data_IF_546565610395
#
_entry.id   IF_546565610395
#
_cell.length_a   1.000
_cell.length_b   1.000
_cell.length_c   1.000
_cell.angle_alpha   90.00
_cell.angle_beta   90.00
_cell.angle_gamma   90.00
#
_symmetry.space_group_name_H-M   'P 1'
#
loop_
_entity.id
_entity.type
_entity.pdbx_description
1 polymer ?
#
# COMPACT_ATOMS: atom_id res chain seq x y z
N UNK A 1 24.79 11.03 54.52
CA UNK A 1 23.91 12.41 54.40
C UNK A 1 24.44 12.99 53.16
N UNK A 2 23.19 13.58 52.29
CA UNK A 2 23.29 14.54 51.68
C UNK A 2 23.54 13.92 50.06
N UNK A 3 22.83 13.51 49.29
CA UNK A 3 21.53 14.39 48.25
C UNK A 3 22.84 15.43 47.38
N UNK A 4 22.24 15.23 46.08
CA UNK A 4 22.05 15.91 45.23
C UNK A 4 21.42 15.73 43.96
N UNK A 5 20.47 16.06 43.96
CA UNK A 5 19.44 16.22 42.33
C UNK A 5 20.29 16.84 41.42
N UNK A 6 19.97 16.07 40.50
CA UNK A 6 20.05 16.79 38.82
C UNK A 6 18.95 16.59 37.97
N UNK A 7 18.13 17.38 37.50
CA UNK A 7 16.77 17.23 36.64
C UNK A 7 17.11 17.89 35.29
N UNK A 8 16.44 17.49 34.49
CA UNK A 8 16.85 17.41 32.72
C UNK A 8 15.38 18.51 32.75
N UNK A 9 15.67 19.61 31.95
CA UNK A 9 14.45 20.54 31.47
C UNK A 9 13.76 19.35 30.04
N UNK A 10 12.51 19.81 29.79
CA UNK A 10 11.85 19.80 29.11
C UNK A 10 12.16 20.94 28.32
N UNK A 11 12.47 20.52 27.19
CA UNK A 11 12.54 21.65 25.81
C UNK A 11 11.38 21.33 24.71
N UNK A 12 10.41 21.92 24.70
CA UNK A 12 9.24 21.77 23.18
C UNK A 12 9.70 22.47 22.07
N UNK A 13 9.71 22.25 21.03
CA UNK A 13 10.07 22.71 20.07
C UNK A 13 7.89 22.67 19.25
N UNK A 14 7.94 23.63 19.68
CA UNK A 14 6.42 23.94 18.23
C UNK A 14 6.80 24.35 17.09
N UNK A 15 6.21 23.21 15.97
CA UNK A 15 6.59 23.56 14.79
C UNK A 15 5.16 24.07 13.99
N UNK A 16 5.40 25.74 14.04
CA UNK A 16 4.28 26.39 12.97
C UNK A 16 4.28 26.16 11.59
N UNK A 17 3.28 25.55 10.89
CA UNK A 17 3.57 25.07 9.72
C UNK A 17 2.43 25.76 9.04
N UNK A 18 2.95 26.84 8.64
CA UNK A 18 1.86 28.15 8.21
C UNK A 18 1.57 27.94 5.88
N UNK A 19 0.04 27.29 6.08
CA UNK A 19 -0.04 26.16 4.95
C UNK A 19 -0.46 27.99 3.65
N UNK A 20 0.55 27.94 2.97
CA UNK A 20 0.06 28.77 1.94
C UNK A 20 -0.74 28.05 0.78
N UNK A 21 -1.98 28.69 0.65
CA UNK A 21 -3.04 28.45 -0.15
C UNK A 21 -3.12 29.67 -1.21
N UNK A 22 -2.33 29.37 -2.72
CA UNK A 22 -2.47 30.26 -3.48
C UNK A 22 -3.96 30.25 -4.18
N UNK A 23 -4.56 30.88 -4.40
CA UNK A 23 -6.05 30.97 -5.05
C UNK A 23 -6.20 31.50 -6.33
N UNK A 24 -5.76 30.99 -7.43
CA UNK A 24 -5.55 31.63 -8.89
C UNK A 24 -7.20 31.77 -9.26
N UNK A 25 -7.81 32.59 -9.09
CA UNK A 25 -9.52 32.56 -9.90
C UNK A 25 -9.59 33.27 -11.21
N UNK A 26 -9.82 32.21 -12.12
CA UNK A 26 -10.33 32.95 -13.38
C UNK A 26 -11.84 33.00 -13.67
N UNK A 27 -11.49 34.42 -13.95
CA UNK A 27 -12.84 34.92 -14.64
C UNK A 27 -13.83 35.37 -15.82
N UNK A 28 -14.39 34.61 -15.97
CA UNK A 28 -15.28 34.96 -17.33
C UNK A 28 -15.04 35.26 -18.48
N UNK A 29 -15.90 34.44 -19.15
CA UNK A 29 -16.09 35.00 -20.33
C UNK A 29 -17.67 34.31 -21.03
N UNK A 30 -18.30 35.43 -21.22
CA UNK A 30 -20.08 34.85 -21.62
C UNK A 30 -20.72 36.34 -22.12
N UNK A 31 -21.35 36.02 -23.07
CA UNK A 31 -21.90 37.03 -23.88
C UNK A 31 -23.53 37.06 -23.87
N UNK A 32 -24.29 37.82 -23.59
CA UNK A 32 -25.79 38.43 -22.70
C UNK A 32 -26.67 38.90 -24.14
N UNK A 33 -28.17 38.83 -22.95
CA UNK A 33 -29.25 39.32 -23.66
C UNK A 33 -29.71 38.96 -24.68
N UNK A 34 -31.38 39.63 -24.86
CA UNK A 34 -32.22 40.56 -24.39
C UNK A 34 -33.52 40.18 -23.46
N UNK A 35 -34.55 40.31 -23.56
CA UNK A 35 -34.62 41.44 -21.96
C UNK A 35 -36.08 41.23 -21.59
N UNK A 36 -36.90 41.96 -20.52
CA UNK A 36 -38.19 42.35 -20.65
C UNK A 36 -38.51 42.54 -18.98
N UNK A 37 -39.24 43.10 -18.52
CA UNK A 37 -39.14 44.55 -18.42
C UNK A 37 -40.41 44.70 -16.79
N UNK A 38 -40.63 46.02 -16.04
CA UNK A 38 -41.70 47.19 -15.59
C UNK A 38 -41.81 46.32 -13.72
N UNK A 39 -42.06 46.81 -12.65
CA UNK A 39 -41.95 48.28 -12.71
C UNK A 39 -42.18 48.69 -11.17
N UNK A 40 -42.16 49.99 -10.76
CA UNK A 40 -42.88 50.52 -9.09
C UNK A 40 -41.78 49.66 -7.84
N UNK A 41 -41.40 50.71 -7.12
CA UNK A 41 -41.36 51.96 -6.71
C UNK A 41 -42.69 51.78 -5.37
N UNK A 42 -42.01 51.63 -4.23
CA UNK A 42 -42.17 53.28 -3.33
C UNK A 42 -41.57 52.80 -1.67
N UNK A 43 -41.01 53.55 -1.16
CA UNK A 43 -40.03 54.74 -1.30
C UNK A 43 -39.62 55.36 0.21
N UNK A 44 -38.54 56.23 0.63
CA UNK A 44 -38.31 57.08 1.93
C UNK A 44 -37.66 56.60 3.01
N UNK A 45 -37.01 57.21 3.67
CA UNK A 45 -35.89 58.59 3.57
C UNK A 45 -35.31 58.67 5.17
N UNK A 46 -34.10 59.75 5.11
CA UNK A 46 -33.62 60.19 5.54
C UNK A 46 -32.13 59.68 6.31
N UNK A 47 -31.04 60.42 6.55
CA UNK A 47 -29.68 61.67 6.81
C UNK A 47 -29.28 61.53 7.65
N UNK A 48 -27.69 61.92 7.13
CA UNK A 48 -26.97 62.03 8.18
C UNK A 48 -27.00 63.97 8.58
N UNK A 49 -25.88 64.56 8.74
CA UNK A 49 -24.82 64.64 9.32
C UNK A 49 -23.89 64.32 10.85
N UNK A 50 -22.06 65.05 10.44
CA UNK A 50 -21.41 66.11 11.31
C UNK A 50 -20.41 65.13 12.32
N UNK A 51 -19.19 65.22 12.59
CA UNK A 51 -18.03 65.89 11.89
C UNK A 51 -16.56 65.87 12.42
N UNK A 52 -15.51 66.02 11.65
CA UNK A 52 -14.40 66.15 11.98
C UNK A 52 -13.88 67.61 12.74
N UNK A 53 -12.56 67.62 12.80
CA UNK A 53 -11.14 67.39 12.70
C UNK A 53 -10.39 67.37 13.83
N UNK A 54 -9.17 67.47 14.38
CA UNK A 54 -7.65 68.19 13.47
C UNK A 54 -6.39 67.41 14.58
N UNK A 55 -5.26 68.06 14.06
CA UNK A 55 -4.57 67.73 12.79
C UNK A 55 -2.62 67.85 13.55
N UNK A 56 -2.02 67.81 12.24
CA UNK A 56 -0.98 67.81 12.31
C UNK A 56 0.72 67.81 13.14
N UNK A 57 1.96 67.44 13.29
CA UNK A 57 2.75 68.13 12.69
C UNK A 57 3.48 67.03 12.57
N UNK A 58 5.29 67.41 11.66
CA UNK A 58 6.46 67.16 11.90
C UNK A 58 7.36 67.95 11.87
N UNK A 59 8.40 67.82 12.62
CA UNK A 59 9.66 68.30 11.48
C UNK A 59 10.20 67.42 10.79
N UNK A 60 12.30 68.08 10.70
CA UNK A 60 12.87 66.91 9.76
C UNK A 60 14.00 67.44 10.31
N UNK A 61 15.42 67.35 9.07
CA UNK A 61 16.82 67.72 9.50
C UNK A 61 17.42 67.07 10.37
N UNK A 62 18.95 67.30 10.28
CA UNK A 62 20.16 66.78 8.81
C UNK A 62 21.66 66.32 9.26
N UNK A 63 22.53 66.03 8.52
CA UNK A 63 23.66 66.43 8.56
C UNK A 63 24.78 65.67 9.52
N UNK A 64 25.23 64.62 8.98
CA UNK A 64 26.51 64.30 8.12
C UNK A 64 27.77 63.79 9.37
N UNK A 65 28.58 62.62 8.52
CA UNK A 65 30.28 62.57 8.01
C UNK A 65 31.13 62.37 9.76
N UNK A 66 31.86 61.18 9.48
CA UNK A 66 32.94 60.48 9.72
C UNK A 66 33.70 60.27 11.48
N UNK A 67 34.81 60.14 11.30
CA UNK A 67 35.78 58.89 10.79
C UNK A 67 35.99 57.42 11.95
N UNK A 68 36.41 56.21 10.83
CA UNK A 68 37.53 55.36 11.19
C UNK A 68 37.30 54.94 12.69
N UNK A 69 37.50 53.22 12.76
CA UNK A 69 37.65 52.44 13.35
C UNK A 69 37.84 50.87 12.85
N UNK A 70 39.07 50.22 13.30
CA UNK A 70 38.87 49.17 12.46
C UNK A 70 38.73 47.14 12.57
N UNK A 71 38.12 46.63 12.08
CA UNK A 71 38.87 45.47 12.06
C UNK A 71 37.91 44.32 10.96
N UNK A 72 38.55 42.89 10.49
CA UNK A 72 38.44 42.22 9.36
C UNK A 72 37.29 41.61 9.64
N UNK A 73 36.81 40.97 9.23
CA UNK A 73 36.97 39.90 7.70
C UNK A 73 36.03 39.67 6.53
N UNK A 74 37.02 39.86 5.08
CA UNK A 74 36.41 38.96 3.72
C UNK A 74 34.58 38.92 3.93
N UNK A 75 34.45 39.45 2.80
CA UNK A 75 33.60 39.16 1.70
C UNK A 75 33.53 40.15 0.28
N UNK A 76 33.83 39.66 -0.76
CA UNK A 76 33.64 40.51 -2.03
C UNK A 76 33.71 39.61 -3.31
N UNK A 77 32.29 39.30 -3.89
CA UNK A 77 31.66 39.69 -4.61
C UNK A 77 33.01 40.00 -6.20
N UNK A 78 32.63 39.61 -7.23
CA UNK A 78 32.70 39.77 -8.61
C UNK A 78 33.45 41.00 -9.11
N UNK A 79 34.12 41.28 -9.99
CA UNK A 79 34.12 40.60 -11.62
C UNK A 79 35.56 40.74 -12.54
N UNK A 80 34.93 40.08 -13.69
CA UNK A 80 35.98 40.40 -14.83
C UNK A 80 37.49 40.15 -15.21
N UNK A 81 37.68 38.93 -15.35
CA UNK A 81 38.69 38.45 -16.42
C UNK A 81 38.42 36.94 -17.30
N UNK A 82 37.58 36.37 -18.24
CA UNK A 82 37.39 36.37 -19.42
C UNK A 82 39.01 36.46 -20.09
N UNK A 83 38.85 35.43 -20.93
CA UNK A 83 40.33 34.81 -20.86
C UNK A 83 40.66 33.41 -19.89
N UNK A 84 41.40 32.13 -19.82
CA UNK A 84 41.59 31.43 -20.82
C UNK A 84 40.59 29.93 -20.69
N UNK A 85 40.14 29.37 -22.06
CA UNK A 85 39.41 28.24 -21.99
C UNK A 85 37.56 28.07 -22.21
N UNK A 86 37.90 28.49 -23.45
CA UNK A 86 36.84 27.78 -24.27
C UNK A 86 37.18 26.07 -24.08
N UNK A 87 36.42 25.32 -25.01
CA UNK A 87 36.65 23.87 -24.77
C UNK A 87 35.97 23.23 -23.56
N UNK A 88 36.11 21.91 -23.59
CA UNK A 88 35.39 20.71 -22.44
C UNK A 88 33.94 21.41 -21.82
N UNK A 89 33.17 22.30 -22.48
CA UNK A 89 31.96 22.32 -22.54
C UNK A 89 31.39 22.63 -23.28
N UNK A 90 30.95 21.85 -24.33
CA UNK A 90 30.00 22.51 -25.57
C UNK A 90 29.69 20.70 -26.38
N UNK A 91 29.74 19.88 -25.34
CA UNK A 91 29.10 18.22 -25.82
C UNK A 91 28.53 17.48 -24.66
N UNK A 92 26.80 18.45 -24.14
CA UNK A 92 25.70 17.39 -24.03
C UNK A 92 24.38 18.16 -23.89
N UNK A 93 23.88 18.91 -24.84
CA UNK A 93 22.91 19.49 -25.28
C UNK A 93 22.97 19.82 -26.42
N UNK A 94 22.45 18.47 -27.31
CA UNK A 94 22.13 18.43 -28.99
C UNK A 94 21.80 16.68 -29.52
N UNK A 95 21.27 16.00 -28.22
CA UNK A 95 20.94 14.96 -28.79
C UNK A 95 19.01 14.23 -28.00
N UNK A 96 18.48 16.02 -27.92
CA UNK A 96 17.11 15.96 -28.07
C UNK A 96 16.62 15.24 -29.72
N UNK A 97 17.27 14.30 -30.05
CA UNK A 97 16.41 13.85 -31.77
C UNK A 97 15.02 13.75 -31.90
N UNK A 98 14.45 13.63 -32.95
CA UNK A 98 13.16 13.69 -32.79
C UNK A 98 11.96 11.95 -32.47
N UNK A 99 12.37 11.78 -31.15
CA UNK A 99 12.17 10.56 -30.74
C UNK A 99 10.87 10.15 -31.18
N UNK A 100 10.86 9.54 -31.71
CA UNK A 100 9.09 8.61 -32.45
C UNK A 100 8.69 7.77 -31.29
N UNK A 101 7.36 7.95 -31.22
CA UNK A 101 6.75 7.23 -30.12
C UNK A 101 5.85 5.40 -31.15
N UNK A 102 5.91 4.70 -30.70
CA UNK A 102 5.34 3.57 -30.96
C UNK A 102 4.38 3.05 -30.18
N UNK A 103 3.05 2.52 -30.66
CA UNK A 103 2.31 1.83 -29.74
C UNK A 103 2.96 0.45 -29.76
N UNK A 104 2.81 0.17 -28.91
CA UNK A 104 3.45 -1.51 -28.09
C UNK A 104 2.25 -1.95 -26.94
N UNK A 105 2.88 -3.31 -26.67
CA UNK A 105 1.96 -4.04 -25.81
C UNK A 105 2.38 -4.93 -24.60
N UNK A 106 2.17 -5.33 -23.71
CA UNK A 106 3.37 -5.70 -22.40
C UNK A 106 3.00 -7.33 -22.50
N UNK A 107 3.72 -7.99 -22.60
CA UNK A 107 3.71 -9.88 -22.86
C UNK A 107 3.61 -10.19 -22.00
N UNK A 108 4.59 -9.64 -21.02
CA UNK A 108 4.28 -10.84 -19.52
C UNK A 108 3.25 -10.44 -18.58
N UNK A 109 2.56 -11.14 -17.19
CA UNK A 109 1.59 -10.87 -16.77
C UNK A 109 1.54 -9.34 -15.88
N UNK A 110 3.07 -9.16 -15.55
CA UNK A 110 3.35 -7.72 -14.83
C UNK A 110 4.33 -7.02 -15.60
N UNK A 111 4.56 -5.84 -15.32
CA UNK A 111 6.04 -5.53 -15.78
C UNK A 111 6.10 -4.54 -14.83
N UNK A 112 7.24 -3.76 -14.19
CA UNK A 112 7.27 -2.83 -13.60
C UNK A 112 8.11 -1.42 -14.25
N UNK A 113 7.62 -0.70 -14.41
CA UNK A 113 7.90 0.91 -14.64
C UNK A 113 8.82 1.35 -14.21
N UNK A 114 10.25 1.63 -14.42
CA UNK A 114 11.20 2.26 -13.98
C UNK A 114 11.33 3.43 -13.98
N UNK A 115 12.18 4.45 -12.64
CA UNK A 115 12.81 5.68 -13.11
C UNK A 115 13.94 5.36 -14.06
N UNK A 116 14.55 4.78 -13.88
CA UNK A 116 15.96 4.66 -14.46
C UNK A 116 16.02 3.25 -15.54
N UNK A 117 16.83 3.26 -16.51
CA UNK A 117 16.81 1.81 -17.45
C UNK A 117 17.64 1.19 -16.35
N UNK A 118 17.62 0.35 -15.36
CA UNK A 118 17.79 -0.80 -14.72
C UNK A 118 17.01 -1.45 -13.96
N UNK A 119 17.67 -2.30 -13.01
CA UNK A 119 16.54 -3.72 -12.74
C UNK A 119 16.43 -2.63 -10.61
N UNK A 120 17.49 -1.84 -10.40
CA UNK A 120 17.72 -1.37 -8.84
C UNK A 120 16.95 0.15 -8.57
N UNK A 121 16.84 1.19 -9.99
CA UNK A 121 16.26 2.35 -9.66
C UNK A 121 14.23 1.68 -9.01
N UNK A 122 14.01 3.05 -8.73
CA UNK A 122 12.51 3.32 -8.40
C UNK A 122 11.81 2.27 -9.52
N UNK A 123 10.42 1.73 -8.68
CA UNK A 123 9.37 1.43 -9.49
C UNK A 123 8.11 2.39 -9.27
N UNK A 124 8.36 3.30 -10.29
CA UNK A 124 7.07 4.09 -10.70
C UNK A 124 5.85 3.88 -10.58
N UNK A 125 5.10 2.31 -11.41
CA UNK A 125 4.65 1.92 -11.17
C UNK A 125 4.68 0.63 -11.94
N UNK A 126 3.32 -0.19 -12.18
CA UNK A 126 3.52 -1.87 -12.84
C UNK A 126 2.37 -1.69 -13.77
N UNK A 127 2.91 -2.33 -15.27
CA UNK A 127 1.81 -2.40 -16.22
C UNK A 127 1.66 -3.72 -16.48
N UNK A 128 0.81 -4.13 -17.03
CA UNK A 128 -0.42 -5.58 -16.98
C UNK A 128 -0.18 -6.03 -18.31
N UNK A 129 -0.26 -7.46 -18.13
CA UNK A 129 -0.53 -8.20 -19.91
C UNK A 129 -1.53 -7.34 -20.66
N UNK A 130 -0.87 -7.53 -21.74
CA UNK A 130 -1.53 -6.76 -23.25
C UNK A 130 -2.35 -4.94 -22.82
N UNK A 131 -1.51 -4.88 -21.36
CA UNK A 131 -1.71 -3.05 -21.34
C UNK A 131 -0.67 -2.35 -22.64
N UNK A 132 -1.63 -1.04 -22.99
CA UNK A 132 -1.12 -0.55 -24.23
C UNK A 132 -0.36 0.62 -23.40
N UNK A 133 0.88 0.79 -24.06
CA UNK A 133 2.23 1.86 -24.02
C UNK A 133 2.71 2.75 -25.27
N UNK A 134 3.08 3.95 -24.80
CA UNK A 134 3.79 4.56 -25.88
C UNK A 134 5.04 4.36 -25.58
N UNK A 135 5.95 3.50 -26.45
CA UNK A 135 7.21 3.24 -26.42
C UNK A 135 8.18 3.95 -27.35
N UNK A 136 9.73 4.58 -27.14
CA UNK A 136 10.44 5.21 -27.61
C UNK A 136 11.08 4.15 -28.52
N UNK A 137 11.64 4.59 -30.38
CA UNK A 137 11.42 3.69 -31.29
C UNK A 137 13.69 4.02 -30.72
N UNK A 138 14.00 4.56 -30.30
CA UNK A 138 15.16 4.28 -29.89
C UNK A 138 15.42 3.45 -28.47
N UNK A 139 15.96 2.26 -28.53
CA UNK A 139 16.30 1.49 -27.65
C UNK A 139 18.06 1.97 -26.79
N UNK A 140 17.95 1.78 -25.67
CA UNK A 140 19.61 1.81 -25.53
C UNK A 140 19.86 0.63 -25.66
N UNK A 141 21.23 0.76 -25.56
CA UNK A 141 22.35 -0.24 -25.79
C UNK A 141 22.14 -2.06 -24.59
N UNK A 142 21.59 -1.00 -23.79
CA UNK A 142 20.82 -2.25 -22.28
C UNK A 142 19.63 -3.02 -22.63
N UNK A 143 18.83 -2.81 -24.00
CA UNK A 143 17.74 -3.18 -23.86
C UNK A 143 16.48 -2.45 -23.42
N UNK A 144 16.80 -1.30 -22.56
CA UNK A 144 15.68 -0.96 -22.23
C UNK A 144 15.07 0.38 -23.22
N UNK A 145 13.94 0.49 -22.89
CA UNK A 145 13.34 1.50 -23.98
C UNK A 145 12.55 2.99 -22.71
N UNK A 146 12.68 4.22 -23.14
CA UNK A 146 11.44 4.71 -22.44
C UNK A 146 10.24 5.15 -22.87
N UNK A 147 9.37 4.52 -22.22
CA UNK A 147 7.88 4.76 -22.29
C UNK A 147 6.68 5.61 -21.49
N UNK A 148 5.94 6.44 -22.44
CA UNK A 148 4.96 6.96 -22.08
C UNK A 148 3.38 6.20 -21.32
N UNK A 149 3.09 6.13 -20.41
CA UNK A 149 2.08 5.00 -19.80
C UNK A 149 0.97 6.44 -19.15
N UNK A 150 -0.20 5.31 -18.58
CA UNK A 150 -1.51 6.45 -18.35
C UNK A 150 -0.66 6.32 -16.69
N UNK A 151 0.14 5.73 -16.30
CA UNK A 151 0.80 5.81 -14.43
C UNK A 151 1.97 6.57 -15.02
N UNK A 152 2.23 7.32 -15.86
CA UNK A 152 3.35 8.24 -16.05
C UNK A 152 4.33 8.10 -17.31
N UNK A 153 5.56 8.42 -17.18
CA UNK A 153 6.69 8.23 -17.90
C UNK A 153 8.12 7.46 -17.07
N UNK A 154 8.61 6.31 -17.70
CA UNK A 154 9.49 5.92 -17.37
C UNK A 154 10.50 5.13 -18.26
N UNK A 155 10.87 3.69 -17.71
CA UNK A 155 11.37 3.31 -18.47
C UNK A 155 11.12 1.59 -18.54
N UNK A 156 11.15 0.77 -19.27
CA UNK A 156 10.90 -1.04 -19.23
C UNK A 156 12.77 -1.14 -20.21
N UNK A 157 11.96 -2.82 -20.15
CA UNK A 157 12.60 -3.61 -20.83
C UNK A 157 12.08 -3.58 -22.00
N UNK A 158 13.04 -3.64 -23.04
CA UNK A 158 12.00 -3.74 -24.90
C UNK A 158 11.73 -5.44 -24.79
N UNK A 159 12.44 -6.52 -24.47
CA UNK A 159 12.31 -7.93 -24.63
C UNK A 159 10.54 -8.20 -23.98
N UNK A 160 10.07 -7.51 -23.08
CA UNK A 160 8.35 -7.42 -22.57
C UNK A 160 7.35 -6.55 -23.63
N UNK A 161 8.12 -6.43 -24.58
CA UNK A 161 6.92 -5.74 -25.40
C UNK A 161 6.24 -6.36 -26.90
N UNK A 162 5.51 -6.09 -27.37
CA UNK A 162 5.14 -6.78 -28.60
C UNK A 162 4.25 -5.56 -29.25
N UNK A 163 4.45 -5.65 -30.72
CA UNK A 163 3.18 -4.65 -31.19
C UNK A 163 2.17 -5.14 -31.04
N UNK A 164 1.70 -6.46 -31.08
CA UNK A 164 0.88 -7.35 -30.52
C UNK A 164 -0.11 -7.80 -29.51
N UNK A 165 -1.30 -8.09 -29.12
CA UNK A 165 -1.68 -8.39 -27.71
C UNK A 165 -1.56 -9.93 -27.97
N UNK A 166 -0.60 -10.42 -26.55
CA UNK A 166 -0.96 -11.78 -26.70
C UNK A 166 -1.91 -12.59 -26.20
N UNK A 167 -2.62 -13.42 -26.98
CA UNK A 167 -4.05 -14.17 -27.17
C UNK A 167 -3.67 -15.37 -26.11
N UNK A 168 -4.84 -15.41 -24.70
CA UNK A 168 -4.67 -16.55 -24.08
C UNK A 168 -5.75 -17.14 -23.75
N UNK A 169 -5.54 -18.67 -24.40
CA UNK A 169 -6.08 -19.25 -24.76
C UNK A 169 -6.19 -20.61 -23.55
N UNK A 170 -7.64 -20.12 -22.77
CA UNK A 170 -7.93 -20.36 -21.52
C UNK A 170 -7.78 -22.66 -21.66
N UNK A 171 -7.12 -23.17 -21.53
CA UNK A 171 -7.42 -24.46 -21.85
C UNK A 171 -7.71 -25.94 -20.30
N UNK A 172 -9.02 -25.82 -20.61
CA UNK A 172 -9.86 -26.61 -19.15
C UNK A 172 -8.98 -27.68 -19.67
N UNK A 173 -8.26 -28.99 -18.59
CA UNK A 173 -7.94 -30.01 -19.11
C UNK A 173 -8.54 -30.74 -18.18
N UNK A 174 -9.41 -31.53 -18.37
CA UNK A 174 -10.44 -32.68 -17.80
C UNK A 174 -9.64 -34.23 -18.14
N UNK A 175 -8.85 -34.77 -16.98
CA UNK A 175 -8.56 -35.80 -17.56
C UNK A 175 -9.60 -37.29 -16.99
N UNK A 176 -9.92 -38.23 -17.49
CA UNK A 176 -10.55 -39.50 -17.46
C UNK A 176 -9.78 -40.16 -17.34
N UNK A 177 -9.99 -40.93 -15.60
CA UNK A 177 -10.51 -41.87 -15.45
C UNK A 177 -11.03 -43.30 -15.77
N UNK A 178 -10.06 -44.20 -15.68
CA UNK A 178 -10.67 -45.95 -16.90
C UNK A 178 -10.70 -46.51 -15.38
N UNK A 179 -12.18 -46.97 -15.45
CA UNK A 179 -12.42 -47.96 -14.09
C UNK A 179 -12.08 -49.56 -15.26
N UNK A 180 -11.74 -50.28 -14.35
CA UNK A 180 -11.42 -51.59 -14.59
C UNK A 180 -11.90 -52.79 -13.24
N UNK A 181 -12.63 -53.12 -13.46
CA UNK A 181 -13.23 -54.14 -12.26
C UNK A 181 -12.66 -55.61 -12.41
N UNK A 182 -12.34 -56.53 -11.22
CA UNK A 182 -12.32 -57.57 -11.02
C UNK A 182 -12.85 -58.29 -9.99
N UNK A 183 -13.76 -58.89 -9.81
CA UNK A 183 -14.02 -59.58 -8.91
C UNK A 183 -13.30 -61.00 -8.04
N UNK A 184 -12.95 -61.00 -6.92
CA UNK A 184 -12.99 -62.89 -6.82
C UNK A 184 -12.56 -63.32 -5.06
N UNK A 185 -13.93 -64.04 -4.79
CA UNK A 185 -13.82 -65.04 -2.86
C UNK A 185 -12.40 -65.43 -2.79
N UNK A 186 -11.94 -65.82 -1.88
CA UNK A 186 -13.06 -66.48 -0.61
C UNK A 186 -11.81 -66.13 0.60
N UNK A 187 -12.57 -65.85 1.47
CA UNK A 187 -12.51 -67.10 3.22
C UNK A 187 -11.31 -67.34 3.48
N UNK A 188 -10.74 -67.19 5.18
CA UNK A 188 -10.71 -67.82 6.64
C UNK A 188 -9.69 -68.10 7.08
N UNK A 189 -10.06 -68.13 8.22
CA UNK A 189 -9.61 -68.66 9.90
C UNK A 189 -7.90 -67.62 9.85
N UNK A 190 -7.70 -67.20 11.32
CA UNK A 190 -8.02 -67.36 12.49
C UNK A 190 -7.03 -68.13 13.62
N UNK A 191 -6.79 -68.38 14.51
CA UNK A 191 -5.76 -68.52 15.34
C UNK A 191 -4.46 -68.39 15.37
N UNK A 192 -3.58 -68.23 16.44
CA UNK A 192 -3.31 -67.68 18.01
C UNK A 192 -2.00 -68.28 18.88
N UNK A 193 -1.51 -67.31 19.53
CA UNK A 193 -0.63 -67.61 20.88
C UNK A 193 0.87 -68.30 20.60
N UNK A 194 1.80 -68.15 20.87
CA UNK A 194 1.71 -67.50 22.47
C UNK A 194 3.38 -67.28 22.60
N UNK A 195 3.37 -66.87 24.05
CA UNK A 195 4.60 -65.81 24.79
C UNK A 195 6.40 -67.19 24.81
N UNK A 196 7.03 -66.64 24.78
CA UNK A 196 7.75 -66.30 25.62
C UNK A 196 9.29 -65.00 25.66
N UNK A 197 9.42 -64.84 26.96
CA UNK A 197 11.14 -64.01 27.23
C UNK A 197 11.97 -65.41 28.07
N UNK A 198 12.99 -65.01 28.23
CA UNK A 198 13.67 -63.49 29.11
C UNK A 198 14.98 -63.50 28.48
N UNK A 199 15.82 -62.09 28.89
CA UNK A 199 17.16 -61.79 29.09
C UNK A 199 18.02 -61.83 27.85
N UNK A 200 19.06 -61.04 27.69
CA UNK A 200 19.57 -60.21 27.99
C UNK A 200 20.11 -58.87 27.90
N UNK A 201 21.22 -57.76 28.42
CA UNK A 201 21.18 -56.48 27.94
C UNK A 201 22.05 -56.56 27.07
N UNK A 202 21.79 -55.90 25.99
CA UNK A 202 22.98 -55.36 24.81
C UNK A 202 22.39 -53.45 24.21
N UNK A 203 23.39 -52.90 25.07
CA UNK A 203 23.55 -51.18 24.61
C UNK A 203 23.34 -50.89 23.27
N UNK A 204 22.44 -50.69 22.42
CA UNK A 204 22.63 -49.26 21.13
C UNK A 204 21.80 -48.24 21.13
N UNK A 205 22.17 -47.56 20.52
CA UNK A 205 21.43 -46.12 20.67
C UNK A 205 20.41 -46.23 19.23
N UNK A 206 19.39 -46.11 19.45
CA UNK A 206 18.71 -45.76 18.37
C UNK A 206 18.44 -44.57 18.47
N UNK A 207 19.88 -43.30 17.37
CA UNK A 207 19.99 -42.18 17.00
C UNK A 207 18.53 -42.18 16.26
N UNK A 208 17.67 -41.80 16.71
CA UNK A 208 16.52 -41.11 15.69
C UNK A 208 16.77 -40.66 14.55
N UNK A 209 16.36 -41.12 13.62
CA UNK A 209 17.01 -40.42 12.33
C UNK A 209 15.65 -39.55 11.96
N UNK A 210 15.65 -38.53 11.99
CA UNK A 210 14.96 -37.24 11.77
C UNK A 210 14.24 -37.69 10.47
N UNK A 211 13.19 -37.59 9.93
CA UNK A 211 12.49 -37.78 8.72
C UNK A 211 13.62 -36.50 7.66
N UNK A 212 14.04 -37.11 6.50
CA UNK A 212 14.76 -36.42 5.68
C UNK A 212 13.38 -35.08 5.19
N UNK A 213 13.45 -34.25 5.67
CA UNK A 213 12.07 -33.25 5.11
C UNK A 213 12.86 -33.19 3.56
N UNK A 214 12.06 -33.21 2.41
CA UNK A 214 12.03 -32.63 0.81
C UNK A 214 11.57 -31.46 1.48
N UNK A 215 12.67 -30.75 0.56
CA UNK A 215 12.17 -29.49 0.52
C UNK A 215 10.80 -28.75 -0.09
N UNK A 216 10.44 -27.79 0.75
CA UNK A 216 9.09 -27.19 1.05
C UNK A 216 8.86 -26.66 -0.77
N UNK A 217 7.75 -27.68 -1.19
CA UNK A 217 7.56 -26.92 -2.64
C UNK A 217 6.96 -25.56 -2.81
N UNK A 218 6.76 -24.71 -1.70
CA UNK A 218 6.18 -23.18 -1.87
C UNK A 218 5.79 -22.92 -0.78
N UNK A 219 5.67 -21.58 -0.67
CA UNK A 219 5.72 -20.77 0.11
C UNK A 219 4.99 -20.88 1.42
N UNK A 220 3.72 -21.61 1.71
CA UNK A 220 2.90 -22.45 2.16
C UNK A 220 3.29 -23.62 3.11
N UNK A 221 4.32 -24.04 2.35
CA UNK A 221 4.88 -25.84 2.90
C UNK A 221 5.84 -25.27 3.99
N UNK A 222 6.54 -23.36 3.76
CA UNK A 222 7.46 -23.41 4.70
C UNK A 222 6.90 -23.17 6.38
N UNK A 223 5.45 -22.63 6.07
CA UNK A 223 4.95 -22.77 7.72
C UNK A 223 5.13 -23.99 8.26
N UNK A 224 5.06 -24.01 9.63
CA UNK A 224 5.09 -24.82 10.58
C UNK A 224 3.48 -25.49 11.17
N UNK A 225 2.59 -24.32 11.27
CA UNK A 225 0.91 -25.22 11.88
C UNK A 225 0.29 -23.86 11.45
N UNK A 226 -0.79 -23.83 10.34
CA UNK A 226 -1.69 -23.55 9.45
C UNK A 226 -2.82 -24.22 10.16
N UNK A 227 -2.73 -25.25 10.48
CA UNK A 227 -3.98 -25.93 11.77
C UNK A 227 -4.90 -26.50 10.86
N UNK A 228 -6.52 -26.21 11.12
CA UNK A 228 -7.31 -26.79 10.54
C UNK A 228 -8.00 -25.62 9.50
N UNK A 229 -7.32 -24.66 8.95
CA UNK A 229 -7.54 -23.32 7.94
C UNK A 229 -6.82 -24.64 6.64
N UNK A 230 -8.41 -24.34 5.86
CA UNK A 230 -8.16 -25.09 4.68
C UNK A 230 -7.66 -23.54 2.96
N UNK A 231 -8.13 -22.57 3.33
CA UNK A 231 -7.76 -21.60 2.58
C UNK A 231 -6.85 -20.46 3.04
N UNK A 232 -5.71 -20.49 2.92
CA UNK A 232 -4.54 -19.07 3.16
C UNK A 232 -4.11 -17.59 1.94
N UNK A 233 -4.57 -16.71 2.84
CA UNK A 233 -3.56 -15.41 2.23
C UNK A 233 -2.68 -15.55 2.68
N UNK A 234 -1.36 -15.31 1.79
CA UNK A 234 0.01 -15.03 2.81
C UNK A 234 0.62 -13.88 2.19
N UNK A 235 0.80 -12.43 2.91
CA UNK A 235 1.66 -11.36 2.87
C UNK A 235 3.11 -11.53 3.46
N UNK A 236 3.83 -11.26 2.40
CA UNK A 236 5.49 -11.50 2.59
C UNK A 236 6.28 -10.09 2.10
N UNK A 237 7.09 -10.28 3.03
CA UNK A 237 8.24 -8.73 2.30
C UNK A 237 9.61 -9.45 2.49
N UNK A 238 10.62 -8.66 2.18
CA UNK A 238 12.04 -8.92 2.30
C UNK A 238 12.40 -7.91 3.44
N UNK A 239 11.99 -8.54 4.80
CA UNK A 239 12.74 -7.60 6.07
C UNK A 239 11.38 -7.26 6.30
N UNK A 240 11.74 -6.79 7.72
CA UNK A 240 10.55 -5.54 8.44
C UNK A 240 10.59 -4.27 7.96
N UNK A 241 11.60 -3.77 7.30
CA UNK A 241 11.65 -1.72 6.70
C UNK A 241 10.74 -1.66 5.48
N UNK A 242 10.19 -2.60 4.90
CA UNK A 242 9.66 -2.08 3.42
C UNK A 242 8.08 -2.86 3.44
N UNK A 243 7.41 -1.61 2.12
CA UNK A 243 6.21 -1.53 2.21
C UNK A 243 5.86 -2.26 0.95
N UNK A 244 6.31 -2.82 0.08
CA UNK A 244 6.39 -3.25 -0.75
C UNK A 244 6.11 -4.96 -0.50
N UNK A 245 5.16 -5.47 -0.76
CA UNK A 245 5.18 -7.19 -0.34
C UNK A 245 4.34 -7.74 -1.64
N UNK A 246 4.81 -9.17 -1.39
CA UNK A 246 4.30 -10.58 -2.19
C UNK A 246 2.71 -11.15 -1.85
N UNK A 247 1.99 -10.88 -1.95
CA UNK A 247 0.21 -11.53 -1.85
C UNK A 247 0.35 -12.70 -2.90
N UNK A 248 0.14 -13.47 -1.79
CA UNK A 248 -0.44 -15.25 -2.44
C UNK A 248 -1.56 -15.92 -1.67
N UNK A 249 -2.29 -16.15 -2.79
CA UNK A 249 -3.23 -17.35 -1.65
C UNK A 249 -3.13 -18.58 -2.03
N UNK A 250 -3.46 -19.12 -1.33
CA UNK A 250 -3.28 -21.00 -1.50
C UNK A 250 -4.29 -21.35 -0.90
N UNK A 251 -4.72 -22.65 -0.87
CA UNK A 251 -5.63 -23.68 -0.84
C UNK A 251 -5.48 -25.14 -0.25
N UNK A 252 -6.06 -25.59 0.36
CA UNK A 252 -5.52 -27.41 0.85
C UNK A 252 -6.12 -28.38 0.07
N UNK A 253 -5.62 -29.13 -0.64
CA UNK A 253 -5.97 -30.42 -1.29
C UNK A 253 -6.92 -31.39 0.29
N UNK A 254 -7.59 -32.13 -0.31
CA UNK A 254 -7.71 -33.44 0.19
C UNK A 254 -7.17 -34.11 0.51
N UNK A 255 -5.39 -34.29 0.01
CA UNK A 255 -4.49 -34.87 0.34
C UNK A 255 -3.74 -33.60 1.49
N UNK A 256 -4.15 -32.61 1.91
CA UNK A 256 -3.35 -31.96 3.32
C UNK A 256 -2.15 -30.96 2.39
N UNK A 257 -2.05 -31.04 1.13
CA UNK A 257 -1.12 -30.60 -0.04
C UNK A 257 -1.43 -28.88 0.12
N UNK A 258 -1.00 -28.28 -0.26
CA UNK A 258 -1.05 -26.91 -0.14
C UNK A 258 -0.56 -26.41 -1.88
N UNK A 259 -2.08 -25.59 -2.91
CA UNK A 259 -1.79 -25.39 -3.65
C UNK A 259 -2.01 -23.91 -4.20
N UNK A 260 -0.98 -23.41 -4.95
CA UNK A 260 -0.95 -21.82 -4.69
C UNK A 260 -2.41 -21.60 -6.01
N UNK A 261 -3.16 -20.43 -5.77
CA UNK A 261 -4.65 -20.41 -6.39
C UNK A 261 -3.72 -19.16 -7.01
N UNK A 262 -3.35 -18.05 -6.34
CA UNK A 262 -2.92 -16.97 -7.23
C UNK A 262 -1.65 -16.51 -6.47
N UNK A 263 -1.08 -15.46 -7.08
CA UNK A 263 0.15 -14.52 -6.59
C UNK A 263 -0.04 -12.73 -6.89
N UNK A 264 0.07 -11.93 -6.37
CA UNK A 264 0.26 -10.18 -6.90
C UNK A 264 1.37 -9.81 -6.13
N UNK A 265 2.15 -8.78 -6.73
CA UNK A 265 2.46 -7.60 -5.43
C UNK A 265 1.11 -7.01 -4.66
N UNK A 266 1.39 -6.76 -3.85
CA UNK A 266 0.94 -5.98 -2.86
C UNK A 266 1.53 -4.73 -2.01
N UNK A 267 0.69 -4.02 -1.49
CA UNK A 267 1.64 -2.79 -0.17
C UNK A 267 1.14 -3.28 1.03
N UNK A 268 1.97 -2.96 2.12
CA UNK A 268 1.61 -2.96 3.54
C UNK A 268 2.08 -1.16 3.47
N UNK A 269 1.78 -1.22 5.52
CA UNK A 269 2.34 -0.29 5.70
C UNK A 269 3.74 0.81 5.77
N UNK A 270 3.89 1.91 5.26
CA UNK A 270 5.03 2.54 4.79
C UNK A 270 5.87 2.46 6.04
N UNK A 271 6.09 2.16 7.48
CA UNK A 271 6.86 1.94 7.83
C UNK A 271 6.96 0.31 7.71
N UNK A 272 6.63 -0.36 6.94
CA UNK A 272 6.88 -2.08 6.85
C UNK A 272 6.10 -2.37 8.03
N UNK A 273 7.01 -3.68 8.12
CA UNK A 273 5.97 -4.69 9.77
C UNK A 273 6.35 -4.29 10.54
N UNK A 274 5.00 -4.67 11.75
CA UNK A 274 4.95 -4.35 13.30
C UNK A 274 5.34 -5.82 14.01
N UNK A 275 6.48 -6.25 14.23
CA UNK A 275 6.70 -7.56 15.51
C UNK A 275 5.58 -7.01 16.31
N UNK A 276 5.81 -5.77 17.10
CA UNK A 276 4.26 -5.07 17.97
C UNK A 276 3.87 -3.72 17.90
N UNK A 277 2.89 -3.44 17.41
CA UNK A 277 1.80 -2.49 16.39
C UNK A 277 1.70 -1.54 17.93
N UNK A 278 1.62 -0.73 17.00
CA UNK A 278 1.29 0.84 18.07
C UNK A 278 0.02 1.53 16.92
N UNK A 279 -0.77 2.37 17.93
CA UNK A 279 -1.14 3.22 16.92
C UNK A 279 -0.51 4.38 16.31
N UNK A 280 -0.46 4.80 14.71
CA UNK A 280 -0.18 5.72 13.78
C UNK A 280 1.42 5.35 14.02
N UNK A 281 1.67 4.30 14.11
CA UNK A 281 3.23 3.51 13.75
C UNK A 281 3.37 3.67 12.04
N UNK A 282 2.41 3.68 11.48
CA UNK A 282 2.42 3.53 9.99
C UNK A 282 2.70 2.09 8.92
N UNK A 283 2.64 1.22 9.93
CA UNK A 283 3.20 -0.87 10.04
C UNK A 283 1.81 -0.97 9.74
N UNK A 284 1.98 -2.27 8.91
CA UNK A 284 1.14 -3.50 9.06
C UNK A 284 1.52 -4.41 10.37
N UNK A 285 0.40 -4.91 11.26
CA UNK A 285 0.62 -6.26 11.96
C UNK A 285 1.38 -7.52 11.63
N UNK A 286 2.18 -7.80 11.75
CA UNK A 286 3.07 -9.73 11.94
C UNK A 286 1.98 -10.40 12.60
N UNK A 287 1.47 -10.93 11.80
CA UNK A 287 0.85 -12.95 12.64
C UNK A 287 0.00 -13.22 11.37
N UNK A 288 -0.80 -14.54 12.31
CA UNK A 288 -1.94 -15.22 11.75
C UNK A 288 -3.08 -14.52 12.04
N UNK A 289 -4.42 -13.99 11.57
CA UNK A 289 -5.94 -13.86 11.78
C UNK A 289 -6.76 -14.12 10.97
N UNK A 290 -7.61 -14.31 11.41
CA UNK A 290 -9.12 -14.56 10.69
C UNK A 290 -9.58 -13.33 10.01
N UNK A 291 -10.23 -13.95 9.13
CA UNK A 291 -10.74 -12.55 8.24
C UNK A 291 -11.94 -12.20 8.33
N UNK A 292 -12.69 -11.19 8.46
CA UNK A 292 -13.59 -10.44 9.28
C UNK A 292 -14.84 -10.43 7.80
N UNK A 293 -15.26 -9.20 8.55
CA UNK A 293 -16.40 -8.89 7.17
C UNK A 293 -15.98 -8.19 6.53
N UNK A 294 -16.25 -8.35 5.03
CA UNK A 294 -15.94 -7.67 3.50
C UNK A 294 -17.06 -6.43 3.59
N UNK A 295 -16.21 -5.48 2.79
CA UNK A 295 -17.44 -4.06 2.36
C UNK A 295 -16.98 -3.43 1.36
N UNK A 296 -17.47 -2.84 0.59
CA UNK A 296 -17.29 -1.60 -0.38
C UNK A 296 -17.80 -1.13 -1.16
N UNK A 297 -18.07 0.06 -1.42
CA UNK A 297 -18.98 1.48 -2.12
C UNK A 297 -19.24 0.79 -3.43
N UNK A 298 -18.92 -0.29 -3.80
CA UNK A 298 -19.80 -0.77 -5.16
C UNK A 298 -20.85 -1.65 -5.02
N UNK A 299 -21.16 -2.23 -4.14
CA UNK A 299 -21.66 -3.68 -3.80
C UNK A 299 -21.20 -4.50 -3.60
N UNK A 300 -21.45 -5.84 -3.48
CA UNK A 300 -21.17 -7.22 -3.17
C UNK A 300 -20.17 -7.72 -4.49
N UNK A 301 -19.33 -7.83 -4.36
CA UNK A 301 -18.65 -8.06 -5.94
C UNK A 301 -18.76 -9.77 -6.12
N UNK A 302 -19.60 -10.53 -5.21
CA UNK A 302 -19.75 -12.24 -5.68
C UNK A 302 -18.60 -12.78 -4.30
N UNK A 303 -18.70 -11.89 -3.19
CA UNK A 303 -17.66 -12.29 -2.12
C UNK A 303 -18.65 -13.72 -1.21
N UNK A 304 -18.38 -14.58 -0.68
CA UNK A 304 -19.16 -15.37 0.59
C UNK A 304 -19.01 -14.88 1.50
N UNK A 305 -18.09 -13.98 1.91
CA UNK A 305 -17.99 -13.60 3.47
C UNK A 305 -19.15 -12.73 3.50
N UNK A 306 -19.40 -12.70 4.83
CA UNK A 306 -20.40 -11.37 5.60
C UNK A 306 -20.23 -10.13 4.77
N UNK A 307 -21.20 -9.44 4.20
CA UNK A 307 -20.59 -8.19 3.03
C UNK A 307 -21.47 -6.96 3.80
N UNK A 308 -20.31 -5.80 3.94
CA UNK A 308 -21.29 -4.39 4.59
C UNK A 308 -21.14 -3.21 3.10
N UNK A 309 -21.86 -3.12 2.44
CA UNK A 309 -22.11 -2.06 1.81
C UNK A 309 -21.88 -0.59 2.71
N UNK A 310 -21.05 0.26 1.88
CA UNK A 310 -20.13 1.58 2.48
C UNK A 310 -21.04 2.75 2.27
N UNK A 311 -21.65 3.60 3.10
CA UNK A 311 -21.99 4.75 2.87
C UNK A 311 -21.75 6.16 3.50
N UNK A 312 -22.01 7.87 2.99
CA UNK A 312 -21.17 8.62 3.08
C UNK A 312 -21.41 8.98 4.92
N UNK A 313 -22.07 7.75 5.48
CA UNK A 313 -22.15 8.11 6.69
C UNK A 313 -21.39 6.84 7.64
N UNK A 314 -20.87 6.18 7.10
CA UNK A 314 -19.85 5.27 7.60
C UNK A 314 -18.69 5.43 8.04
N UNK A 315 -18.14 5.11 9.19
CA UNK A 315 -16.49 5.29 9.76
C UNK A 315 -16.00 4.38 10.55
N UNK A 316 -14.61 4.41 10.75
CA UNK A 316 -14.53 3.60 11.93
C UNK A 316 -13.81 4.46 13.09
N UNK A 317 -13.77 4.13 13.92
CA UNK A 317 -13.39 5.00 15.17
C UNK A 317 -12.00 4.14 15.52
N UNK A 318 -11.15 5.42 15.50
CA UNK A 318 -9.47 5.45 15.64
C UNK A 318 -8.82 5.95 16.78
N UNK A 319 -9.92 6.89 17.60
CA UNK A 319 -9.72 7.55 18.78
C UNK A 319 -9.34 6.45 19.92
N UNK A 320 -8.25 6.44 20.67
CA UNK A 320 -8.05 5.06 21.40
C UNK A 320 -8.84 5.73 22.63
N UNK A 321 -9.09 6.45 23.00
CA UNK A 321 -9.81 7.18 24.36
C UNK A 321 -11.11 7.06 24.69
N UNK A 322 -12.33 6.95 23.24
CA UNK A 322 -13.22 6.75 22.48
C UNK A 322 -13.64 5.22 23.15
N UNK A 323 -14.97 5.09 23.83
CA UNK A 323 -15.62 3.39 24.32
C UNK A 323 -15.98 3.29 22.91
N UNK A 324 -15.66 3.77 21.74
CA UNK A 324 -16.36 2.79 20.26
C UNK A 324 -14.81 3.18 19.74
N UNK A 325 -13.91 3.18 20.07
CA UNK A 325 -12.46 2.94 19.43
C UNK A 325 -12.70 1.31 18.83
N UNK A 326 -11.56 1.29 17.56
CA UNK A 326 -11.30 0.13 16.56
C UNK A 326 -12.93 -0.53 16.39
N UNK A 327 -13.89 0.21 16.49
CA UNK A 327 -14.74 0.17 15.85
C UNK A 327 -15.88 0.74 14.69
N UNK A 328 -16.64 -0.19 13.59
CA UNK A 328 -16.85 0.69 12.48
C UNK A 328 -18.48 1.03 13.30
N UNK A 329 -18.70 2.61 12.61
CA UNK A 329 -19.97 3.19 13.10
C UNK A 329 -20.37 3.77 12.43
N UNK A 330 -21.89 4.72 12.90
CA UNK A 330 -22.17 5.61 12.07
C UNK A 330 -21.91 6.55 12.39
N UNK A 331 -21.47 7.22 11.42
CA UNK A 331 -21.06 9.09 12.00
C UNK A 331 -22.36 10.13 12.87
N UNK A 332 -23.96 9.95 12.25
CA UNK A 332 -24.64 10.89 12.42
C UNK A 332 -25.26 10.03 14.01
N UNK A 333 -24.65 9.10 14.53
CA UNK A 333 -25.52 8.46 15.62
C UNK A 333 -24.24 8.21 16.29
N UNK A 334 -23.22 8.89 16.28
CA UNK A 334 -21.80 8.85 17.19
C UNK A 334 -21.17 10.15 17.19
N UNK A 335 -21.50 11.16 16.68
CA UNK A 335 -21.25 12.68 16.69
C UNK A 335 -20.97 13.05 17.99
N UNK A 336 -19.70 13.43 18.36
CA UNK A 336 -18.76 13.80 20.46
C UNK A 336 -18.51 12.96 20.94
N UNK A 337 -18.77 11.28 20.49
CA UNK A 337 -18.20 10.34 21.23
C UNK A 337 -16.90 9.82 20.76
N UNK A 338 -16.30 10.56 19.87
CA UNK A 338 -14.60 10.29 19.61
C UNK A 338 -13.91 11.84 18.70
N UNK A 339 -12.76 11.66 18.99
CA UNK A 339 -11.74 12.86 18.54
C UNK A 339 -11.55 12.70 17.25
N UNK A 340 -11.41 11.57 17.04
CA UNK A 340 -10.95 10.88 15.49
C UNK A 340 -11.69 9.30 15.35
N UNK A 341 -11.90 9.64 13.82
CA UNK A 341 -12.60 8.26 13.36
C UNK A 341 -11.92 8.27 11.74
N UNK A 342 -11.54 7.08 11.31
CA UNK A 342 -11.29 7.09 9.61
C UNK A 342 -12.56 6.54 8.85
N UNK A 343 -12.75 7.65 7.54
CA UNK A 343 -13.55 7.81 6.90
C UNK A 343 -14.09 6.65 5.92
N UNK A 344 -15.03 5.94 5.82
CA UNK A 344 -14.90 4.58 4.92
C UNK A 344 -15.67 5.00 3.85
N UNK A 345 -16.15 6.02 3.46
CA UNK A 345 -16.57 6.72 2.01
C UNK A 345 -15.57 7.16 1.45
N UNK A 346 -14.40 6.03 0.82
CA UNK A 346 -13.29 6.66 -0.05
C UNK A 346 -12.69 5.39 -0.99
N UNK A 347 -12.10 6.29 -2.07
CA UNK A 347 -11.73 5.54 -3.52
C UNK A 347 -11.40 4.22 -3.31
N UNK A 348 -10.38 4.10 -1.99
CA UNK A 348 -9.68 2.99 -1.57
C UNK A 348 -10.25 1.64 -1.09
N UNK A 349 -11.64 2.27 -0.62
CA UNK A 349 -12.12 1.34 -0.14
C UNK A 349 -13.62 0.96 -0.73
N UNK A 350 -13.21 0.59 -2.44
CA UNK A 350 -14.61 0.62 -3.76
C UNK A 350 -14.53 -1.11 -3.18
N UNK A 351 -13.52 -1.68 -2.60
CA UNK A 351 -13.48 -2.84 -2.06
C UNK A 351 -13.06 -3.52 -1.01
N UNK A 352 -12.82 -4.43 0.06
CA UNK A 352 -11.85 -4.64 0.81
C UNK A 352 -12.55 -5.88 1.93
N UNK A 353 -11.62 -6.16 3.04
CA UNK A 353 -11.75 -7.11 4.12
C UNK A 353 -11.41 -6.60 5.32
N UNK A 354 -11.89 -6.48 6.65
CA UNK A 354 -11.29 -6.63 7.67
C UNK A 354 -10.62 -7.59 8.09
N UNK A 355 -9.47 -7.00 8.43
CA UNK A 355 -8.40 -8.11 9.32
C UNK A 355 -8.45 -8.15 10.21
N UNK A 356 -9.19 -9.34 10.91
CA UNK A 356 -9.63 -9.31 12.75
C UNK A 356 -8.45 -9.16 13.69
N UNK A 357 -7.52 -7.99 13.22
CA UNK A 357 -6.77 -7.67 14.21
C UNK A 357 -7.08 -6.56 15.09
N UNK A 358 -6.50 -6.93 16.61
CA UNK A 358 -7.45 -6.05 17.91
C UNK A 358 -8.54 -5.88 17.97
N UNK A 359 -9.14 -7.03 17.75
CA UNK A 359 -10.42 -7.26 18.29
C UNK A 359 -10.87 -7.28 19.12
N UNK A 360 -10.24 -7.44 20.09
CA UNK A 360 -10.25 -7.22 21.60
C UNK A 360 -10.09 -5.28 22.03
N UNK A 361 -10.55 -4.68 20.99
CA UNK A 361 -9.97 -3.12 21.02
C UNK A 361 -9.65 -2.29 21.84
N UNK A 362 -8.12 -3.60 22.20
CA UNK A 362 -7.15 -2.84 23.33
C UNK A 362 -6.29 -1.27 22.64
N UNK A 363 -7.07 -0.15 23.71
CA UNK A 363 -6.45 1.19 23.22
C UNK A 363 -5.39 1.24 22.87
N UNK A 364 -4.57 1.78 22.18
CA UNK A 364 -2.96 2.12 20.95
C UNK A 364 -2.75 1.17 20.34
N UNK A 365 -3.10 -0.20 20.19
CA UNK A 365 -2.63 -1.03 19.62
C UNK A 365 -2.64 -0.70 17.96
N UNK A 366 -3.50 -0.46 17.90
CA UNK A 366 -3.81 0.20 16.22
C UNK A 366 -4.93 -0.65 15.74
N UNK A 367 -5.78 0.33 14.79
CA UNK A 367 -7.33 0.27 14.85
C UNK A 367 -7.24 0.43 13.44
N UNK A 368 -8.39 0.24 12.13
CA UNK A 368 -8.73 -0.17 11.03
C UNK A 368 -7.66 -1.04 9.97
N UNK A 369 -7.42 -2.07 10.99
CA UNK A 369 -6.32 -2.74 9.66
C UNK A 369 -7.16 -3.43 8.79
N UNK A 370 -7.02 -3.59 7.85
CA UNK A 370 -7.83 -3.84 6.30
C UNK A 370 -7.19 -4.49 5.39
N UNK A 371 -7.86 -5.21 4.70
CA UNK A 371 -7.57 -5.40 3.27
C UNK A 371 -8.26 -5.16 2.19
N UNK A 372 -7.75 -4.12 1.34
CA UNK A 372 -8.51 -3.50 0.14
C UNK A 372 -7.70 -2.77 -0.97
N UNK A 373 -8.63 -2.25 -1.81
CA UNK A 373 -8.02 -1.51 -2.84
C UNK A 373 -6.61 -0.66 -2.60
N UNK A 374 -5.09 -0.93 -3.31
CA UNK A 374 -4.53 0.29 -2.92
C UNK A 374 -3.19 -0.22 -4.38
N UNK A 375 -3.10 1.17 -4.60
CA UNK A 375 -1.48 1.41 -5.86
C UNK A 375 -0.37 2.03 -5.01
N UNK A 376 -0.13 1.89 -3.81
CA UNK A 376 0.92 2.49 -2.99
C UNK A 376 0.90 1.98 -1.69
N UNK A 377 1.96 2.24 -0.87
CA UNK A 377 1.99 2.01 0.29
C UNK A 377 0.74 2.32 1.21
N UNK A 378 0.69 1.90 2.47
CA UNK A 378 -0.67 2.28 3.40
C UNK A 378 -0.07 3.02 4.73
N UNK A 379 -1.08 3.56 5.53
CA UNK A 379 -0.79 3.61 7.22
C UNK A 379 -0.84 1.88 8.58
N UNK A 380 -1.13 1.09 7.55
CA UNK A 380 -1.44 0.14 8.38
C UNK A 380 -1.66 -1.39 7.39
N UNK A 381 -2.99 -1.01 7.33
CA UNK A 381 -3.81 -1.79 6.31
C UNK A 381 -2.64 -2.62 4.82
N UNK A 382 -3.04 -4.30 4.63
CA UNK A 382 -2.71 -4.72 3.27
C UNK A 382 -3.21 -4.27 2.53
N UNK A 383 -2.75 -4.08 1.23
CA UNK A 383 -3.43 -3.72 -0.12
C UNK A 383 -3.29 -4.51 -1.82
N UNK A 384 -3.47 -4.27 -2.58
CA UNK A 384 -3.54 -4.98 -3.72
C UNK A 384 -4.35 -4.01 -4.77
N UNK A 385 -4.18 -4.57 -6.42
CA UNK A 385 -5.32 -3.84 -6.98
C UNK A 385 -6.69 -4.37 -6.84
N UNK A 386 -7.13 -3.34 -7.96
CA UNK A 386 -8.72 -3.54 -7.81
C UNK A 386 -9.55 -4.86 -8.50
N UNK A 387 -8.47 -5.20 -9.21
CA UNK A 387 -8.74 -6.66 -9.74
C UNK A 387 -8.54 -8.01 -9.06
N UNK A 388 -7.14 -8.19 -8.34
CA UNK A 388 -6.79 -8.53 -7.22
C UNK A 388 -7.74 -8.65 -6.44
N UNK A 389 -7.93 -7.70 -5.88
CA UNK A 389 -8.97 -7.32 -4.64
C UNK A 389 -10.48 -8.07 -4.64
N UNK A 390 -11.38 -8.06 -5.54
CA UNK A 390 -11.94 -8.91 -6.29
C UNK A 390 -12.26 -10.34 -6.55
N UNK A 391 -10.86 -10.74 -7.12
CA UNK A 391 -10.57 -11.88 -7.21
C UNK A 391 -10.28 -12.73 -5.57
N UNK A 392 -9.85 -12.00 -4.83
CA UNK A 392 -9.49 -12.56 -3.54
C UNK A 392 -10.70 -12.48 -3.08
N UNK A 393 -12.01 -11.93 -3.04
CA UNK A 393 -12.87 -11.58 -2.94
C UNK A 393 -13.73 -12.89 -2.95
N UNK A 394 -14.07 -13.26 -4.18
CA UNK A 394 -14.88 -13.87 -4.94
C UNK A 394 -14.14 -15.73 -4.31
N UNK A 395 -12.70 -15.86 -4.27
CA UNK A 395 -12.17 -16.59 -4.21
C UNK A 395 -12.30 -17.22 -2.51
N UNK A 396 -12.43 -16.45 -1.44
CA UNK A 396 -12.87 -16.70 0.05
C UNK A 396 -13.70 -17.42 0.33
N UNK A 397 -13.89 -17.89 1.23
CA UNK A 397 -15.29 -19.36 1.41
C UNK A 397 -15.11 -19.28 3.01
N UNK A 398 -15.58 -19.00 3.58
CA UNK A 398 -15.82 -19.50 5.36
C UNK A 398 -16.19 -20.63 5.17
N UNK A 399 -16.84 -21.83 4.93
CA UNK A 399 -16.43 -23.04 4.75
C UNK A 399 -15.05 -23.66 4.76
N UNK A 400 -14.04 -23.05 4.68
CA UNK A 400 -12.77 -23.65 3.97
C UNK A 400 -12.07 -22.83 5.03
N UNK A 401 -12.57 -22.55 6.55
CA UNK A 401 -12.00 -21.62 7.15
C UNK A 401 -10.50 -20.68 6.84
N UNK A 402 -10.56 -19.71 6.16
CA UNK A 402 -9.96 -18.70 5.68
C UNK A 402 -9.68 -17.82 6.82
N UNK A 403 -7.69 -17.98 6.28
CA UNK A 403 -6.64 -16.98 7.33
C UNK A 403 -6.42 -16.46 6.71
N UNK A 404 -5.51 -15.61 7.14
CA UNK A 404 -4.45 -14.59 6.36
C UNK A 404 -3.18 -14.44 7.64
N UNK A 405 -1.91 -14.43 6.90
CA UNK A 405 -0.68 -14.49 7.25
C UNK A 405 0.17 -13.63 7.01
N UNK A 406 0.39 -12.52 8.10
CA UNK A 406 1.71 -11.92 7.41
C UNK A 406 3.04 -11.35 8.25
N UNK A 407 3.75 -11.20 7.33
CA UNK A 407 5.62 -11.50 8.53
C UNK A 407 6.41 -11.52 7.39
N UNK A 408 7.73 -10.87 7.20
CA UNK A 408 9.22 -11.32 6.61
C UNK A 408 9.00 -13.00 6.35
N UNK A 409 9.90 -13.01 4.83
CA UNK A 409 9.75 -14.27 4.61
C UNK A 409 10.66 -15.43 5.25
N UNK A 410 11.47 -14.54 6.07
CA UNK A 410 12.53 -15.24 6.79
C UNK A 410 12.20 -15.77 8.30
N UNK A 411 10.60 -15.32 8.60
CA UNK A 411 9.51 -15.46 9.69
C UNK A 411 8.83 -16.60 9.25
N UNK A 412 8.61 -17.00 8.05
CA UNK A 412 7.62 -18.19 7.69
C UNK A 412 7.04 -19.02 8.81
N UNK A 413 8.72 -20.13 9.20
CA UNK A 413 8.91 -21.38 9.80
C UNK A 413 8.06 -20.81 11.73
N UNK A 414 7.42 -19.86 11.80
CA UNK A 414 7.16 -19.05 13.00
C UNK A 414 5.45 -19.56 13.25
N UNK A 415 5.08 -19.91 12.20
CA UNK A 415 3.66 -20.10 11.84
C UNK A 415 3.21 -21.24 11.62
#
# INVERSE_FOLDING_TARGET
MSNKQKGYIFGGIAIIVTAFILFLAITQNKPALPAEAKQNEVKSEKASPVAEPTEQEKPNMEIAKKEKGSKEEKAKEESKKKETKKDDIEQKNNEEENISFEKKYITVSSLNLRSDPNTQSDVLGVLMLNEEIQAADTNLDNGWVKVKTKSGNGYVNSKYLSSEKKVITATAQKTKEKTTEKSANNKNTQTQKQANKPKEQASSDKKQEKPVKTPPKNDAEKLSSVGNNNQLILVTTNGYGTSSAKVQTFERGSSGEWQRVMHTNGFIGKNGFAGSKVEDDGKSPTGKYSIGTAFGRAGNPGTKLPFRSISSDDVWVDDPKSSLYNSWQSRKKTEGQWNSAENMDIALYTYGFVINYNTARTPGKGSAIFFHVANGHTLGCTGVSQSHMVSILKWINPAKNPVIIQTPESKLSNY
#
